data_IF_169406856408
#
_entry.id   IF_169406856408
#
_cell.length_a   1.000
_cell.length_b   1.000
_cell.length_c   1.000
_cell.angle_alpha   90.00
_cell.angle_beta   90.00
_cell.angle_gamma   90.00
#
_symmetry.space_group_name_H-M   'P 1'
#
loop_
_entity.id
_entity.type
_entity.pdbx_description
1 polymer ?
#
# COMPACT_ATOMS: atom_id res chain seq x y z
N UNK A 1 -25.54 -13.73 -44.98
CA UNK A 1 -24.52 -14.14 -43.25
C UNK A 1 -25.49 -13.01 -42.68
N UNK A 2 -25.50 -13.28 -41.21
CA UNK A 2 -25.69 -12.71 -40.33
C UNK A 2 -25.06 -11.67 -39.87
N UNK A 3 -25.14 -10.66 -39.84
CA UNK A 3 -24.18 -9.48 -39.39
C UNK A 3 -23.90 -9.56 -37.63
N UNK A 4 -22.44 -10.11 -37.15
CA UNK A 4 -22.58 -10.37 -35.46
C UNK A 4 -22.38 -8.57 -35.12
N UNK A 5 -23.27 -7.77 -34.25
CA UNK A 5 -22.47 -6.53 -33.26
C UNK A 5 -22.11 -7.08 -31.93
N UNK A 6 -20.64 -7.04 -31.80
CA UNK A 6 -20.15 -6.88 -30.56
C UNK A 6 -20.73 -5.41 -30.14
N UNK A 7 -21.74 -5.51 -28.42
CA UNK A 7 -21.75 -4.40 -28.12
C UNK A 7 -20.32 -3.90 -27.83
N UNK A 8 -20.01 -3.33 -28.29
CA UNK A 8 -18.46 -2.54 -27.76
C UNK A 8 -18.54 -1.11 -28.62
N UNK A 9 -18.73 -0.09 -27.45
CA UNK A 9 -18.26 1.47 -27.81
C UNK A 9 -17.42 2.07 -27.26
N UNK A 10 -16.12 1.75 -28.18
CA UNK A 10 -14.63 2.80 -27.89
C UNK A 10 -14.64 4.25 -27.27
N UNK A 11 -14.31 4.38 -26.29
CA UNK A 11 -13.91 5.75 -25.73
C UNK A 11 -12.92 6.64 -27.12
N UNK A 12 -12.89 7.75 -27.25
CA UNK A 12 -12.88 8.54 -28.52
C UNK A 12 -11.30 8.53 -28.45
N UNK A 13 -10.09 8.32 -27.36
CA UNK A 13 -8.67 7.96 -27.25
C UNK A 13 -8.73 6.74 -27.85
N UNK A 14 -9.65 5.92 -27.49
CA UNK A 14 -9.63 4.14 -28.04
C UNK A 14 -9.71 4.29 -29.51
N UNK A 15 -11.04 4.35 -29.90
CA UNK A 15 -11.18 4.47 -31.09
C UNK A 15 -10.40 5.54 -32.27
N UNK A 16 -9.72 6.51 -31.72
CA UNK A 16 -9.29 6.94 -32.52
C UNK A 16 -7.45 6.91 -32.91
N UNK A 17 -6.75 6.91 -31.43
CA UNK A 17 -5.42 6.49 -31.31
C UNK A 17 -5.10 5.21 -30.74
N UNK A 18 -5.62 4.81 -29.99
CA UNK A 18 -4.78 3.41 -29.30
C UNK A 18 -5.03 2.17 -30.20
N UNK A 19 -6.68 1.63 -30.63
CA UNK A 19 -6.65 0.56 -31.37
C UNK A 19 -5.66 0.85 -32.24
N UNK A 20 -5.95 2.12 -33.23
CA UNK A 20 -5.19 2.17 -34.53
C UNK A 20 -3.66 1.85 -34.69
N UNK A 21 -2.93 2.33 -33.13
CA UNK A 21 -1.69 1.77 -32.84
C UNK A 21 -1.56 0.77 -32.42
N UNK A 22 -2.54 -0.23 -31.72
CA UNK A 22 -2.17 -1.75 -31.37
C UNK A 22 -2.73 -2.56 -32.59
N UNK A 23 -3.06 -2.23 -33.76
CA UNK A 23 -2.97 -2.95 -34.60
C UNK A 23 -1.89 -2.67 -35.63
N UNK A 24 -1.41 -1.56 -35.37
CA UNK A 24 0.12 -1.33 -36.10
C UNK A 24 1.24 -1.76 -35.78
N UNK A 25 1.07 -1.83 -34.39
CA UNK A 25 2.77 -2.18 -33.61
C UNK A 25 2.56 -3.66 -33.13
N UNK A 26 3.46 -4.25 -33.08
CA UNK A 26 3.76 -5.83 -32.26
C UNK A 26 3.87 -5.63 -30.73
N UNK A 27 4.21 -4.65 -29.97
CA UNK A 27 4.18 -4.43 -28.64
C UNK A 27 3.62 -3.17 -28.47
N UNK A 28 3.22 -3.44 -27.35
CA UNK A 28 2.46 -1.93 -26.97
C UNK A 28 2.57 -2.10 -25.13
N UNK A 29 2.77 -0.76 -24.95
CA UNK A 29 3.13 -0.08 -23.25
C UNK A 29 1.94 0.79 -23.40
N UNK A 30 0.84 0.68 -22.46
CA UNK A 30 -0.13 1.24 -22.13
C UNK A 30 -0.07 1.91 -20.35
N UNK A 31 0.34 3.41 -20.04
CA UNK A 31 0.32 3.21 -18.79
C UNK A 31 -0.69 5.03 -18.61
N UNK A 32 -1.45 4.06 -18.00
CA UNK A 32 -2.73 4.95 -18.00
C UNK A 32 -3.50 4.96 -16.64
N UNK A 33 -3.92 6.51 -16.20
CA UNK A 33 -4.70 6.46 -14.55
C UNK A 33 -5.82 5.38 -14.20
N UNK A 34 -5.89 5.63 -13.45
CA UNK A 34 -7.39 4.59 -12.82
C UNK A 34 -8.70 5.08 -13.31
N UNK A 35 -9.44 4.17 -13.76
CA UNK A 35 -10.90 4.54 -14.58
C UNK A 35 -10.60 4.81 -15.87
N UNK A 36 -9.67 4.43 -16.74
CA UNK A 36 -9.33 5.12 -17.92
C UNK A 36 -9.93 4.13 -18.98
N UNK A 37 -9.96 2.58 -18.73
CA UNK A 37 -10.99 1.95 -19.13
C UNK A 37 -10.23 1.08 -19.61
N UNK A 38 -9.21 0.66 -19.19
CA UNK A 38 -7.63 -0.51 -19.55
C UNK A 38 -8.13 -1.87 -20.46
N UNK A 39 -9.12 -2.61 -18.82
CA UNK A 39 -9.55 -3.86 -19.15
C UNK A 39 -10.44 -3.81 -20.41
N UNK A 40 -11.42 -2.99 -20.26
CA UNK A 40 -12.53 -2.88 -21.68
C UNK A 40 -11.79 -2.96 -22.99
N UNK A 41 -11.05 -1.14 -23.08
CA UNK A 41 -10.23 -1.64 -24.10
C UNK A 41 -9.58 -2.23 -24.77
N UNK A 42 -9.10 -3.30 -23.92
CA UNK A 42 -7.80 -4.29 -24.79
C UNK A 42 -8.61 -5.52 -24.95
N UNK A 43 -9.39 -5.73 -23.95
CA UNK A 43 -10.28 -7.41 -23.72
C UNK A 43 -11.31 -6.95 -25.38
N UNK A 44 -11.31 -6.21 -25.81
CA UNK A 44 -12.11 -5.89 -27.57
C UNK A 44 -10.91 -5.96 -27.90
N UNK A 45 -9.99 -5.62 -28.08
CA UNK A 45 -8.46 -5.65 -29.16
C UNK A 45 -8.30 -6.92 -28.78
N UNK A 46 -8.15 -8.06 -28.11
CA UNK A 46 -7.90 -9.47 -27.84
C UNK A 46 -8.72 -10.33 -28.84
N UNK A 47 -10.15 -9.52 -28.83
CA UNK A 47 -11.48 -10.06 -29.48
C UNK A 47 -11.01 -9.96 -30.76
N UNK A 48 -11.07 -8.59 -31.19
CA UNK A 48 -11.12 -8.34 -32.55
C UNK A 48 -10.27 -8.81 -33.38
N UNK A 49 -8.70 -9.37 -32.26
CA UNK A 49 -7.72 -9.60 -33.09
C UNK A 49 -7.84 -11.39 -33.48
N UNK A 50 -8.68 -11.83 -32.22
CA UNK A 50 -8.86 -13.35 -32.67
C UNK A 50 -10.11 -13.42 -33.65
N UNK A 51 -10.85 -12.63 -33.70
CA UNK A 51 -12.07 -12.82 -35.14
C UNK A 51 -11.06 -12.41 -36.12
N UNK A 52 -10.59 -11.73 -36.46
CA UNK A 52 -9.55 -11.45 -37.52
C UNK A 52 -8.43 -12.30 -38.26
N UNK A 53 -8.12 -13.61 -37.01
CA UNK A 53 -6.67 -14.39 -37.18
C UNK A 53 -7.52 -15.45 -37.81
N UNK A 54 -6.65 -15.56 -39.04
CA UNK A 54 -7.24 -16.70 -40.11
C UNK A 54 -6.07 -17.65 -40.21
N UNK A 55 -5.42 -17.80 -38.66
CA UNK A 55 -4.25 -19.27 -38.74
C UNK A 55 -5.54 -20.28 -37.84
N UNK A 56 -4.76 -21.37 -37.77
CA UNK A 56 -5.26 -22.66 -37.04
C UNK A 56 -5.06 -22.53 -35.77
N UNK A 57 -6.18 -22.57 -35.06
CA UNK A 57 -6.39 -22.93 -33.37
C UNK A 57 -5.50 -21.37 -32.74
N UNK A 58 -5.63 -20.11 -33.08
CA UNK A 58 -5.15 -19.54 -32.75
C UNK A 58 -5.52 -19.26 -30.87
N UNK A 59 -4.31 -18.43 -30.06
CA UNK A 59 -4.11 -18.93 -28.96
C UNK A 59 -3.77 -17.29 -28.42
N UNK A 60 -4.53 -17.22 -27.35
CA UNK A 60 -4.91 -15.68 -26.66
C UNK A 60 -4.94 -15.38 -24.72
N UNK A 61 -4.24 -14.64 -24.65
CA UNK A 61 -3.58 -14.59 -22.84
C UNK A 61 -4.22 -13.36 -22.77
N UNK A 62 -5.05 -13.33 -21.35
CA UNK A 62 -5.47 -11.84 -20.68
C UNK A 62 -4.49 -12.44 -19.34
N UNK A 63 -3.39 -11.57 -18.92
CA UNK A 63 -2.60 -12.08 -17.67
C UNK A 63 -2.78 -10.91 -16.79
N UNK A 64 -3.38 -11.75 -15.71
CA UNK A 64 -2.96 -10.56 -14.13
C UNK A 64 -2.39 -11.32 -13.19
N UNK A 65 -1.76 -9.92 -12.02
CA UNK A 65 -1.13 -10.61 -11.01
C UNK A 65 -1.59 -12.17 -10.80
N UNK A 66 -2.68 -11.78 -9.99
CA UNK A 66 -3.33 -13.09 -9.41
C UNK A 66 -4.61 -13.65 -10.17
N UNK A 67 -4.53 -14.85 -10.81
CA UNK A 67 -6.02 -15.93 -11.26
C UNK A 67 -7.33 -14.88 -10.95
N UNK A 68 -7.20 -14.83 -9.27
CA UNK A 68 -8.75 -14.76 -9.21
C UNK A 68 -9.06 -12.88 -9.26
N UNK A 69 -7.71 -12.25 -9.25
CA UNK A 69 -7.87 -10.65 -9.64
C UNK A 69 -8.69 -10.85 -11.49
N UNK A 70 -7.62 -11.66 -11.81
CA UNK A 70 -7.92 -11.58 -13.50
C UNK A 70 -9.29 -12.31 -13.67
N UNK A 71 -9.73 -13.03 -12.73
CA UNK A 71 -11.34 -13.59 -13.51
C UNK A 71 -12.30 -12.61 -12.45
N UNK A 72 -11.96 -11.58 -11.80
CA UNK A 72 -12.64 -10.26 -11.46
C UNK A 72 -12.79 -9.87 -12.27
N UNK A 73 -11.78 -9.12 -12.92
CA UNK A 73 -11.83 -8.09 -13.79
C UNK A 73 -12.06 -8.48 -15.30
N UNK A 74 -11.54 -9.91 -16.32
CA UNK A 74 -11.57 -9.82 -17.33
C UNK A 74 -12.62 -10.84 -17.59
N UNK A 75 -13.07 -11.75 -16.56
CA UNK A 75 -14.19 -12.98 -17.18
C UNK A 75 -15.58 -12.43 -18.03
N UNK A 76 -16.06 -11.68 -16.66
CA UNK A 76 -17.44 -11.09 -17.15
C UNK A 76 -17.24 -10.08 -18.28
N UNK A 77 -16.19 -9.39 -19.05
CA UNK A 77 -16.28 -8.39 -19.92
C UNK A 77 -16.26 -9.38 -20.91
N UNK A 78 -15.32 -10.77 -21.39
CA UNK A 78 -14.84 -11.59 -21.86
C UNK A 78 -16.12 -12.63 -22.34
N UNK A 79 -16.75 -13.01 -21.17
CA UNK A 79 -18.14 -13.77 -21.63
C UNK A 79 -19.15 -12.59 -22.46
N UNK A 80 -19.36 -11.09 -21.61
CA UNK A 80 -20.07 -10.29 -22.05
C UNK A 80 -20.23 -9.96 -23.75
N UNK A 81 -18.98 -9.88 -23.94
CA UNK A 81 -18.56 -9.40 -25.08
C UNK A 81 -18.40 -10.27 -26.36
N UNK A 82 -18.02 -11.69 -26.03
CA UNK A 82 -18.39 -12.45 -26.95
C UNK A 82 -20.07 -13.37 -26.94
N UNK A 83 -20.54 -13.20 -25.94
CA UNK A 83 -21.97 -13.55 -25.87
C UNK A 83 -22.70 -13.54 -27.41
N UNK A 84 -22.36 -12.57 -28.38
CA UNK A 84 -23.24 -12.35 -29.19
C UNK A 84 -22.91 -13.40 -30.58
N UNK A 85 -22.14 -14.26 -30.44
CA UNK A 85 -20.83 -15.00 -31.33
C UNK A 85 -21.50 -16.40 -31.54
N UNK A 86 -22.04 -16.87 -32.38
CA UNK A 86 -23.33 -17.97 -32.50
C UNK A 86 -21.99 -19.39 -32.83
N UNK A 87 -21.96 -19.94 -31.82
CA UNK A 87 -21.31 -21.14 -31.52
C UNK A 87 -20.20 -20.84 -30.71
N UNK A 88 -19.71 -19.62 -30.02
CA UNK A 88 -19.07 -19.95 -29.01
C UNK A 88 -18.88 -20.71 -28.18
N UNK A 89 -18.03 -21.11 -27.37
CA UNK A 89 -18.35 -22.12 -26.15
C UNK A 89 -17.51 -21.68 -24.93
N UNK A 90 -17.70 -21.94 -23.86
CA UNK A 90 -17.10 -21.09 -22.84
C UNK A 90 -17.20 -22.26 -21.37
N UNK A 91 -15.44 -22.35 -21.37
CA UNK A 91 -15.18 -23.29 -20.34
C UNK A 91 -15.06 -22.53 -18.71
N UNK A 92 -15.45 -22.63 -17.72
CA UNK A 92 -15.44 -21.53 -16.27
C UNK A 92 -14.41 -22.15 -15.73
N UNK A 93 -14.15 -23.64 -15.88
CA UNK A 93 -13.49 -23.97 -14.81
C UNK A 93 -11.69 -23.11 -14.93
N UNK A 94 -11.37 -23.68 -16.49
CA UNK A 94 -10.08 -23.10 -17.03
C UNK A 94 -9.92 -21.76 -17.59
N UNK A 95 -11.03 -20.91 -17.32
CA UNK A 95 -11.36 -19.79 -17.69
C UNK A 95 -11.35 -19.58 -19.29
N UNK A 96 -11.69 -19.85 -19.86
CA UNK A 96 -11.18 -19.40 -21.25
C UNK A 96 -12.66 -19.42 -22.18
N UNK A 97 -12.69 -18.51 -22.99
CA UNK A 97 -13.93 -18.59 -24.61
C UNK A 97 -12.76 -19.20 -25.71
N UNK A 98 -13.68 -20.15 -26.45
CA UNK A 98 -13.35 -20.60 -27.58
C UNK A 98 -14.94 -20.07 -29.21
N UNK A 99 -13.74 -19.22 -29.59
CA UNK A 99 -14.95 -18.51 -30.52
C UNK A 99 -14.96 -19.92 -31.93
N UNK A 100 -15.73 -19.95 -32.74
CA UNK A 100 -16.19 -20.64 -33.71
C UNK A 100 -14.62 -21.22 -34.77
N UNK A 101 -14.48 -22.22 -34.92
CA UNK A 101 -13.21 -22.44 -36.01
C UNK A 101 -13.38 -22.04 -37.66
N UNK A 102 -12.86 -21.51 -38.21
CA UNK A 102 -12.65 -21.11 -39.47
C UNK A 102 -12.32 -22.41 -40.46
N UNK A 103 -11.31 -23.68 -39.66
CA UNK A 103 -11.00 -24.45 -40.36
C UNK A 103 -11.07 -25.30 -39.67
N UNK A 104 -11.68 -26.69 -40.74
CA UNK A 104 -12.18 -27.64 -40.49
C UNK A 104 -11.12 -28.85 -40.01
N UNK A 105 -11.82 -29.49 -38.48
CA UNK A 105 -11.15 -30.57 -37.71
C UNK A 105 -9.48 -29.34 -36.69
N UNK A 106 -9.95 -28.45 -36.37
CA UNK A 106 -8.85 -27.34 -36.03
C UNK A 106 -10.01 -27.06 -34.83
N UNK A 107 -8.95 -26.57 -33.41
CA UNK A 107 -10.32 -25.83 -32.58
C UNK A 107 -10.17 -24.29 -33.12
N UNK A 108 -11.54 -23.85 -32.96
CA UNK A 108 -11.51 -22.06 -33.05
C UNK A 108 -10.28 -21.30 -31.63
N UNK A 109 -10.28 -20.04 -32.00
CA UNK A 109 -9.47 -19.03 -31.09
C UNK A 109 -9.62 -19.46 -29.53
N UNK A 110 -8.51 -19.30 -28.81
CA UNK A 110 -8.88 -19.56 -27.32
C UNK A 110 -8.14 -17.95 -26.94
N UNK A 111 -9.45 -17.66 -26.14
CA UNK A 111 -9.43 -16.39 -25.31
C UNK A 111 -9.37 -17.00 -24.08
N UNK A 112 -8.06 -17.47 -23.24
CA UNK A 112 -7.68 -17.43 -22.03
C UNK A 112 -7.61 -16.14 -20.64
N UNK A 113 -7.86 -16.17 -19.78
CA UNK A 113 -7.94 -15.50 -18.11
C UNK A 113 -7.14 -16.36 -17.70
N UNK A 114 -5.77 -15.94 -17.39
CA UNK A 114 -4.55 -16.28 -16.20
C UNK A 114 -4.03 -15.51 -15.26
N UNK A 115 -3.40 -16.38 -14.15
CA UNK A 115 -2.91 -15.74 -12.76
C UNK A 115 -1.45 -15.40 -13.58
N UNK A 116 -0.63 -14.65 -13.45
CA UNK A 116 1.02 -14.62 -13.46
C UNK A 116 1.73 -15.52 -12.22
N UNK A 117 0.59 -15.96 -10.98
CA UNK A 117 0.92 -16.64 -10.04
C UNK A 117 1.42 -18.06 -10.21
N UNK A 118 0.76 -18.56 -11.44
CA UNK A 118 1.00 -20.51 -11.82
C UNK A 118 1.13 -19.49 -13.71
N UNK A 119 2.80 -19.66 -13.41
CA UNK A 119 3.83 -19.33 -14.99
C UNK A 119 3.68 -20.62 -15.63
N UNK A 120 3.63 -21.72 -14.75
CA UNK A 120 3.40 -23.11 -15.37
C UNK A 120 2.10 -23.32 -16.37
N UNK A 121 1.36 -22.66 -16.38
CA UNK A 121 0.00 -22.93 -17.06
C UNK A 121 0.51 -21.79 -18.92
N UNK A 122 1.10 -21.42 -19.17
CA UNK A 122 1.71 -20.62 -19.56
C UNK A 122 2.92 -21.03 -20.40
N UNK A 123 3.98 -22.15 -19.50
CA UNK A 123 4.83 -23.23 -20.50
C UNK A 123 4.72 -23.97 -21.41
N UNK A 124 5.03 -24.48 -22.56
CA UNK A 124 4.64 -25.31 -23.52
C UNK A 124 3.45 -24.65 -24.38
N UNK A 125 2.79 -23.33 -24.16
CA UNK A 125 1.87 -23.06 -24.95
C UNK A 125 2.56 -21.73 -26.10
N UNK A 126 2.35 -21.61 -27.20
CA UNK A 126 2.30 -20.82 -28.49
C UNK A 126 0.78 -19.74 -28.02
N UNK A 127 1.27 -18.56 -28.30
CA UNK A 127 0.79 -17.30 -27.99
C UNK A 127 0.70 -16.69 -29.54
N UNK A 128 -0.69 -16.39 -30.20
CA UNK A 128 -1.35 -15.00 -30.87
C UNK A 128 -0.77 -14.13 -30.19
N UNK A 129 -1.38 -13.89 -29.00
CA UNK A 129 -1.40 -12.59 -28.48
C UNK A 129 -1.34 -12.23 -27.35
N UNK A 130 -0.97 -11.19 -25.87
CA UNK A 130 -1.04 -11.18 -24.83
C UNK A 130 -1.24 -10.30 -24.43
N UNK A 131 -2.06 -9.70 -22.97
CA UNK A 131 -2.38 -8.69 -22.57
C UNK A 131 -2.02 -8.88 -21.27
N UNK A 132 -0.90 -7.72 -20.52
CA UNK A 132 -0.17 -8.07 -18.94
C UNK A 132 -1.13 -6.93 -18.62
N UNK A 133 -1.63 -7.03 -17.57
CA UNK A 133 -2.61 -6.02 -16.91
C UNK A 133 -2.04 -5.75 -15.47
N UNK A 134 -2.07 -4.97 -14.77
CA UNK A 134 -1.02 -4.66 -13.37
C UNK A 134 0.21 -5.10 -13.91
N UNK A 135 0.81 -4.99 -15.07
CA UNK A 135 2.31 -5.23 -15.34
C UNK A 135 3.44 -4.88 -14.15
N UNK A 136 3.04 -4.07 -13.65
CA UNK A 136 3.69 -3.61 -12.39
C UNK A 136 4.31 -4.59 -11.21
N UNK A 137 3.09 -5.38 -11.04
CA UNK A 137 2.80 -6.42 -9.65
C UNK A 137 3.50 -7.82 -10.42
N UNK A 138 3.60 -8.05 -11.53
CA UNK A 138 4.13 -9.18 -12.38
C UNK A 138 5.41 -9.24 -11.91
N UNK A 139 6.06 -10.61 -11.85
CA UNK A 139 7.38 -10.43 -11.38
C UNK A 139 7.80 -10.80 -12.99
N UNK A 140 9.14 -10.12 -13.20
CA UNK A 140 10.11 -9.75 -14.32
C UNK A 140 10.07 -10.82 -14.77
N UNK A 141 10.73 -12.45 -14.63
CA UNK A 141 10.48 -13.66 -14.68
C UNK A 141 10.08 -13.91 -16.22
N UNK A 142 8.35 -13.57 -15.65
CA UNK A 142 7.51 -14.25 -16.55
C UNK A 142 7.06 -13.74 -18.02
N UNK A 143 7.84 -12.77 -18.21
CA UNK A 143 8.11 -11.63 -19.66
C UNK A 143 8.88 -12.27 -20.55
N UNK A 144 10.14 -12.27 -19.60
CA UNK A 144 11.79 -13.11 -20.45
C UNK A 144 11.22 -14.65 -20.43
N UNK A 145 11.31 -15.22 -19.54
CA UNK A 145 11.63 -16.65 -19.11
C UNK A 145 10.20 -17.33 -20.14
N UNK A 146 9.30 -16.60 -19.90
CA UNK A 146 7.66 -17.26 -20.19
C UNK A 146 7.24 -16.78 -21.92
N UNK A 147 6.51 -15.36 -21.45
CA UNK A 147 5.47 -15.04 -22.62
C UNK A 147 6.49 -14.99 -23.83
N UNK A 148 7.53 -14.03 -23.46
CA UNK A 148 8.59 -13.95 -24.87
C UNK A 148 8.77 -14.79 -25.40
N UNK A 149 8.94 -16.26 -25.02
CA UNK A 149 9.12 -17.70 -25.79
C UNK A 149 8.01 -17.91 -26.76
N UNK A 150 6.79 -17.89 -25.70
CA UNK A 150 5.50 -18.05 -26.32
C UNK A 150 5.07 -17.61 -27.89
N UNK A 151 5.48 -16.41 -27.52
CA UNK A 151 4.93 -15.45 -28.84
C UNK A 151 6.01 -15.24 -29.87
N UNK A 152 6.93 -16.39 -29.90
CA UNK A 152 7.81 -16.52 -30.87
C UNK A 152 7.70 -17.12 -31.97
N UNK A 153 7.33 -18.32 -31.91
CA UNK A 153 6.78 -19.10 -33.34
C UNK A 153 5.69 -18.75 -34.15
N UNK A 154 5.20 -18.16 -33.60
CA UNK A 154 3.47 -16.95 -33.64
C UNK A 154 3.72 -15.60 -34.14
N UNK A 155 4.91 -15.31 -33.93
CA UNK A 155 5.40 -13.74 -34.03
C UNK A 155 3.84 -13.16 -33.11
N UNK A 156 3.53 -13.53 -32.20
CA UNK A 156 2.45 -12.86 -31.31
C UNK A 156 2.81 -11.57 -30.90
N UNK A 157 1.45 -10.55 -30.13
CA UNK A 157 1.54 -9.95 -29.86
C UNK A 157 1.55 -9.81 -29.09
N UNK A 158 2.18 -8.48 -27.60
CA UNK A 158 2.40 -8.38 -26.32
C UNK A 158 1.48 -6.88 -25.82
N UNK A 159 0.51 -6.32 -25.23
CA UNK A 159 0.21 -5.08 -24.24
C UNK A 159 0.31 -5.35 -23.17
N UNK A 160 0.92 -4.66 -22.34
CA UNK A 160 1.18 -4.27 -21.13
C UNK A 160 0.85 -2.74 -20.78
N UNK A 161 -0.36 -3.15 -19.82
CA UNK A 161 -1.11 -2.04 -19.38
C UNK A 161 -0.81 -2.21 -17.37
N UNK A 162 -1.36 -1.07 -17.31
CA UNK A 162 -1.11 -0.33 -15.64
C UNK A 162 -1.11 0.72 -15.64
N UNK A 163 -1.11 1.29 -13.51
CA UNK A 163 -0.43 2.25 -13.17
C UNK A 163 0.91 1.97 -12.39
N UNK A 164 1.71 3.44 -12.88
CA UNK A 164 2.82 3.31 -12.66
C UNK A 164 3.41 2.82 -10.79
N UNK A 165 3.82 2.02 -10.34
CA UNK A 165 4.37 1.60 -8.94
C UNK A 165 5.77 1.58 -9.01
N UNK A 166 6.22 3.03 -9.37
CA UNK A 166 7.38 3.09 -8.92
C UNK A 166 8.08 2.99 -10.10
N UNK A 167 9.60 3.20 -9.87
CA UNK A 167 10.85 2.54 -10.96
C UNK A 167 11.36 0.96 -11.64
N UNK A 168 10.23 0.40 -11.23
CA UNK A 168 10.50 -1.03 -11.39
C UNK A 168 9.86 -1.56 -12.88
N UNK A 169 10.08 -2.76 -13.42
CA UNK A 169 9.89 -3.45 -14.46
C UNK A 169 8.94 -2.68 -15.73
N UNK A 170 7.76 -2.42 -14.88
CA UNK A 170 7.14 -1.53 -15.71
C UNK A 170 7.55 -0.22 -15.85
N UNK A 171 8.24 0.35 -15.45
CA UNK A 171 9.10 1.93 -15.57
C UNK A 171 9.72 1.57 -16.87
N UNK A 172 10.87 0.59 -17.10
CA UNK A 172 11.80 0.40 -17.52
C UNK A 172 11.25 -0.55 -19.04
N UNK A 173 9.69 -1.16 -19.35
CA UNK A 173 9.18 -1.75 -20.36
C UNK A 173 8.76 -0.56 -21.01
N UNK A 174 8.43 0.61 -20.31
CA UNK A 174 8.25 2.11 -21.01
C UNK A 174 8.86 2.36 -21.27
N UNK A 175 10.19 2.78 -20.45
CA UNK A 175 11.22 3.98 -21.35
C UNK A 175 12.22 3.15 -22.51
N UNK A 176 12.09 1.92 -22.62
CA UNK A 176 11.98 0.98 -23.66
C UNK A 176 11.15 1.14 -24.60
N UNK A 177 10.28 1.34 -24.55
CA UNK A 177 9.33 1.53 -25.47
C UNK A 177 9.36 2.34 -26.24
N UNK A 178 9.56 4.00 -25.24
CA UNK A 178 9.30 5.31 -25.86
C UNK A 178 10.66 5.42 -26.62
N UNK A 179 11.51 4.53 -26.29
CA UNK A 179 13.10 4.28 -27.60
C UNK A 179 13.04 3.44 -28.81
N UNK A 180 12.46 2.88 -28.98
CA UNK A 180 11.74 1.85 -29.88
C UNK A 180 10.81 2.03 -30.79
N UNK A 181 11.18 2.07 -31.75
CA UNK A 181 10.67 2.61 -33.01
C UNK A 181 9.07 1.19 -33.87
N UNK A 182 9.44 -0.07 -33.29
CA UNK A 182 8.54 -1.62 -33.29
C UNK A 182 7.70 -1.34 -32.49
N UNK A 183 7.64 -0.19 -31.59
CA UNK A 183 6.71 -0.71 -29.91
C UNK A 183 5.84 0.60 -30.07
N UNK A 184 4.72 0.60 -29.19
CA UNK A 184 3.97 1.58 -29.27
C UNK A 184 4.22 2.31 -27.55
N UNK A 185 4.51 3.57 -27.30
CA UNK A 185 4.08 3.62 -25.59
C UNK A 185 3.34 5.13 -25.95
N UNK A 186 2.28 4.72 -24.79
CA UNK A 186 1.88 6.36 -24.14
C UNK A 186 1.79 6.26 -22.67
N UNK A 187 1.14 7.24 -21.92
CA UNK A 187 1.11 8.05 -20.67
C UNK A 187 -0.26 8.76 -20.88
N UNK A 188 -1.06 8.63 -20.40
CA UNK A 188 -2.48 9.24 -20.26
C UNK A 188 -2.77 9.26 -18.40
N UNK A 189 -2.61 10.43 -18.19
CA UNK A 189 -2.59 11.49 -17.28
C UNK A 189 -4.45 11.75 -16.95
N UNK A 190 -5.13 11.81 -15.91
CA UNK A 190 -6.35 11.66 -15.46
C UNK A 190 -7.07 13.60 -15.45
N UNK A 191 -5.68 14.28 -15.22
CA UNK A 191 -5.93 15.72 -15.62
C UNK A 191 -5.71 16.02 -16.62
N UNK A 192 -5.45 15.27 -17.80
CA UNK A 192 -5.10 14.92 -19.32
C UNK A 192 -6.19 14.47 -20.41
N UNK A 193 -7.52 13.99 -19.80
CA UNK A 193 -8.55 13.18 -20.70
C UNK A 193 -9.98 13.62 -19.59
N UNK A 194 -10.80 13.53 -20.56
CA UNK A 194 -12.44 13.97 -20.23
C UNK A 194 -12.87 12.84 -19.55
N UNK A 195 -12.48 11.27 -18.96
CA UNK A 195 -12.38 10.16 -18.82
C UNK A 195 -13.29 9.99 -18.02
N UNK A 196 -12.70 11.20 -16.62
CA UNK A 196 -13.43 11.22 -15.09
C UNK A 196 -13.80 12.82 -15.29
N UNK A 197 -14.98 12.95 -14.65
CA UNK A 197 -15.61 14.38 -15.02
C UNK A 197 -14.69 15.27 -13.91
N UNK A 198 -15.05 16.38 -13.80
CA UNK A 198 -13.65 17.28 -13.27
C UNK A 198 -14.37 17.75 -11.74
N UNK A 199 -15.46 17.58 -11.34
CA UNK A 199 -16.36 17.48 -10.16
C UNK A 199 -16.31 16.44 -9.08
N UNK A 200 -15.99 15.01 -10.56
CA UNK A 200 -15.62 13.64 -9.62
C UNK A 200 -13.70 13.83 -9.15
N UNK A 201 -13.41 14.07 -10.54
CA UNK A 201 -11.83 14.42 -9.74
C UNK A 201 -11.04 14.92 -8.70
N UNK A 202 -11.96 15.67 -8.36
CA UNK A 202 -11.57 16.64 -7.56
C UNK A 202 -11.88 16.11 -5.93
N UNK A 203 -13.22 15.43 -6.10
CA UNK A 203 -13.65 14.56 -5.02
C UNK A 203 -12.68 13.84 -4.82
N UNK A 204 -12.58 13.18 -5.74
CA UNK A 204 -11.35 11.39 -5.57
C UNK A 204 -9.92 12.43 -4.92
N UNK A 205 -9.71 13.28 -5.44
CA UNK A 205 -8.51 14.02 -5.10
C UNK A 205 -8.38 14.20 -3.60
N UNK A 206 -9.55 14.96 -3.39
CA UNK A 206 -9.54 15.38 -1.58
C UNK A 206 -9.78 13.89 -0.67
N UNK A 207 -9.91 12.86 -1.10
CA UNK A 207 -10.33 11.70 -0.33
C UNK A 207 -8.84 10.36 -0.22
N UNK A 208 -7.93 10.94 -1.54
CA UNK A 208 -6.39 10.22 -1.78
C UNK A 208 -5.53 10.97 -1.20
N UNK A 209 -4.37 10.50 -1.02
CA UNK A 209 -2.93 11.25 -0.57
C UNK A 209 -2.03 11.71 -2.08
N UNK A 210 -1.44 12.55 -1.28
CA UNK A 210 -0.68 13.13 -2.75
C UNK A 210 0.10 12.25 -3.93
N UNK A 211 1.05 10.60 -2.98
CA UNK A 211 1.76 9.75 -3.78
C UNK A 211 0.40 9.03 -4.55
N UNK A 212 -0.65 8.63 -4.26
CA UNK A 212 -1.64 8.54 -4.70
C UNK A 212 -2.83 8.97 -5.59
N UNK A 213 -2.54 10.19 -5.27
CA UNK A 213 -2.65 11.03 -6.82
C UNK A 213 -1.41 11.28 -7.92
N UNK A 214 -0.63 11.23 -7.13
CA UNK A 214 0.61 10.75 -7.98
C UNK A 214 0.66 10.25 -8.91
N UNK A 215 0.42 8.60 -8.46
CA UNK A 215 0.55 7.51 -8.67
C UNK A 215 -0.64 6.96 -9.41
N UNK A 216 -1.77 7.00 -9.26
CA UNK A 216 -3.19 6.77 -9.90
C UNK A 216 -4.08 7.80 -10.73
N UNK A 217 -3.45 9.27 -10.38
CA UNK A 217 -4.08 9.67 -11.45
C UNK A 217 -3.17 10.46 -12.16
N UNK A 218 -2.17 10.81 -11.85
CA UNK A 218 -0.99 11.69 -12.64
C UNK A 218 0.03 10.39 -13.74
N UNK A 219 -0.21 9.30 -13.01
CA UNK A 219 0.37 8.23 -13.77
C UNK A 219 2.26 8.50 -13.61
N UNK A 220 2.25 8.89 -12.48
CA UNK A 220 3.83 9.48 -12.09
C UNK A 220 4.70 8.49 -11.29
N UNK A 221 5.47 7.58 -12.32
CA UNK A 221 6.15 6.78 -12.15
C UNK A 221 7.75 7.07 -11.03
N UNK A 222 7.80 8.54 -10.37
CA UNK A 222 8.47 8.86 -9.61
C UNK A 222 7.98 9.01 -8.05
N UNK A 223 6.20 9.11 -7.92
CA UNK A 223 5.54 9.33 -6.85
C UNK A 223 6.27 7.83 -6.13
N UNK A 224 6.45 7.17 -5.92
CA UNK A 224 7.20 5.87 -5.29
C UNK A 224 8.79 6.16 -5.18
N UNK A 225 9.41 6.81 -5.68
CA UNK A 225 10.95 6.99 -5.15
C UNK A 225 11.36 7.45 -3.76
N UNK A 226 10.67 7.64 -2.99
CA UNK A 226 10.42 7.57 -1.34
C UNK A 226 9.38 6.78 -1.04
N UNK A 227 9.03 5.50 -0.87
CA UNK A 227 9.03 4.36 0.18
C UNK A 227 9.00 5.01 1.63
N UNK A 228 8.94 5.53 1.76
CA UNK A 228 9.47 6.67 3.14
C UNK A 228 8.53 6.85 3.63
N UNK A 229 7.88 6.77 4.98
CA UNK A 229 6.40 7.06 5.62
C UNK A 229 6.52 8.65 5.50
N UNK A 230 7.64 8.80 6.51
CA UNK A 230 7.72 10.64 6.45
C UNK A 230 9.26 11.01 5.74
N UNK A 231 8.15 12.14 4.95
CA UNK A 231 9.66 12.73 4.11
C UNK A 231 10.72 13.48 4.83
N UNK A 232 11.85 13.57 4.72
CA UNK A 232 12.94 14.23 5.38
C UNK A 232 12.65 15.42 5.30
N UNK A 233 12.37 16.23 4.64
CA UNK A 233 11.90 17.35 4.59
C UNK A 233 10.90 18.27 5.19
N UNK A 234 9.99 17.01 5.64
CA UNK A 234 9.23 17.02 6.34
C UNK A 234 9.36 17.17 8.10
N UNK A 235 10.26 15.93 8.49
CA UNK A 235 10.97 16.12 9.55
C UNK A 235 11.67 17.03 9.75
N UNK A 236 12.58 17.54 9.22
CA UNK A 236 13.34 18.99 9.32
C UNK A 236 12.61 20.06 9.29
N UNK A 237 12.04 20.06 8.72
CA UNK A 237 10.81 21.36 9.02
C UNK A 237 10.13 21.37 10.46
N UNK A 238 9.84 19.78 11.08
CA UNK A 238 9.26 19.59 12.26
C UNK A 238 10.48 20.26 13.37
N UNK A 239 11.51 19.71 13.27
CA UNK A 239 12.90 20.25 13.88
C UNK A 239 13.05 21.77 14.17
N UNK A 240 13.01 22.35 13.25
CA UNK A 240 12.86 24.26 13.62
C UNK A 240 11.74 24.57 14.08
N UNK A 241 10.68 23.69 14.36
CA UNK A 241 9.35 24.66 14.97
C UNK A 241 9.71 24.43 16.56
N UNK A 242 9.78 25.75 17.11
CA UNK A 242 9.63 26.43 18.59
C UNK A 242 8.08 25.59 19.02
N UNK A 243 7.77 25.61 20.15
CA UNK A 243 6.58 25.37 20.82
C UNK A 243 7.24 25.26 22.05
N UNK A 244 6.24 26.22 22.75
CA UNK A 244 5.81 26.40 24.51
C UNK A 244 4.85 25.63 25.03
N UNK A 245 4.97 25.49 26.30
CA UNK A 245 3.87 25.44 27.46
C UNK A 245 2.34 25.87 27.05
N UNK A 246 2.81 26.87 26.41
CA UNK A 246 1.17 27.83 26.01
C UNK A 246 0.60 27.20 25.07
N UNK A 247 1.23 26.72 24.27
CA UNK A 247 0.58 26.40 22.83
C UNK A 247 0.28 25.33 23.00
N UNK A 248 0.58 24.30 23.98
CA UNK A 248 -0.07 22.94 24.00
C UNK A 248 -0.96 22.47 25.44
N UNK A 249 -1.06 24.00 26.23
CA UNK A 249 -1.75 23.99 27.37
C UNK A 249 -3.31 23.44 26.91
N UNK A 250 -3.63 22.59 28.12
CA UNK A 250 -5.10 21.71 28.05
C UNK A 250 -4.85 20.19 26.96
N UNK A 251 -3.81 20.53 26.32
CA UNK A 251 -3.82 18.72 25.33
C UNK A 251 -3.37 17.98 26.34
N UNK A 252 -3.68 16.90 25.80
CA UNK A 252 -3.09 15.58 26.35
C UNK A 252 -1.90 14.90 26.28
N UNK A 253 -1.37 14.78 27.58
CA UNK A 253 0.18 14.56 27.65
C UNK A 253 0.02 13.10 27.51
N UNK A 254 0.94 12.18 26.49
CA UNK A 254 0.85 11.02 26.24
C UNK A 254 2.17 10.20 26.24
N UNK A 255 2.54 9.20 27.07
CA UNK A 255 4.15 9.10 27.20
C UNK A 255 3.76 7.56 25.95
N UNK A 256 5.02 7.47 25.34
CA UNK A 256 5.17 6.22 24.32
C UNK A 256 6.66 5.27 24.99
N UNK A 257 6.25 4.14 25.17
CA UNK A 257 8.02 3.12 25.97
C UNK A 257 8.03 2.29 24.91
N UNK A 258 9.19 2.73 23.75
CA UNK A 258 9.87 0.98 23.05
C UNK A 258 10.59 0.63 24.63
N UNK A 259 10.42 -0.58 24.50
CA UNK A 259 11.10 -1.64 25.47
C UNK A 259 12.31 -2.73 24.69
N UNK A 260 13.46 -1.97 24.91
CA UNK A 260 15.11 -2.97 24.50
C UNK A 260 15.19 -4.53 25.08
N UNK A 261 15.96 -5.09 24.23
CA UNK A 261 16.52 -6.47 25.05
C UNK A 261 17.96 -5.75 25.48
N UNK A 262 18.54 -6.85 26.06
CA UNK A 262 19.94 -7.04 26.49
C UNK A 262 20.81 -6.97 25.55
N UNK A 263 21.39 -5.80 25.13
CA UNK A 263 22.27 -5.39 23.68
C UNK A 263 22.63 -4.24 23.44
N UNK A 264 22.72 -3.71 21.80
CA UNK A 264 23.03 -2.46 21.18
C UNK A 264 21.35 -1.68 21.02
N UNK A 265 20.32 -2.57 21.74
CA UNK A 265 19.10 -2.12 21.31
C UNK A 265 18.87 -0.91 22.49
N UNK A 266 17.88 0.08 22.21
CA UNK A 266 17.90 0.88 23.38
C UNK A 266 16.48 0.68 24.03
N UNK A 267 15.77 1.16 25.65
CA UNK A 267 14.91 1.81 25.88
C UNK A 267 14.70 2.86 25.34
N UNK A 268 13.56 3.76 24.96
CA UNK A 268 13.07 4.74 24.90
C UNK A 268 12.11 5.62 25.19
N UNK A 269 12.09 6.61 26.07
CA UNK A 269 10.76 6.87 26.33
C UNK A 269 10.16 8.31 26.28
N UNK A 270 9.02 8.28 25.29
CA UNK A 270 8.68 9.31 24.42
C UNK A 270 7.76 10.16 24.98
N UNK A 271 7.21 11.64 25.27
CA UNK A 271 6.67 12.06 25.80
C UNK A 271 5.92 13.70 24.93
N UNK A 272 4.88 13.17 24.85
CA UNK A 272 3.92 14.01 23.08
C UNK A 272 2.88 14.89 24.45
N UNK A 273 2.80 16.03 23.84
CA UNK A 273 1.45 16.78 24.31
C UNK A 273 1.01 17.80 23.10
N UNK A 274 -0.19 17.24 22.96
CA UNK A 274 -0.96 18.06 21.84
C UNK A 274 0.67 17.85 20.47
N UNK A 275 0.62 19.13 19.92
CA UNK A 275 1.75 19.18 18.97
C UNK A 275 3.16 19.60 19.08
N UNK A 276 3.57 18.84 20.37
CA UNK A 276 5.17 18.92 20.71
C UNK A 276 5.21 17.35 21.38
N UNK A 277 6.71 17.37 21.00
CA UNK A 277 7.58 16.18 21.74
C UNK A 277 8.26 16.94 22.91
N UNK A 278 7.46 16.91 23.62
CA UNK A 278 8.42 17.23 25.32
C UNK A 278 9.83 17.30 25.55
N UNK A 279 9.51 15.69 25.79
CA UNK A 279 10.99 14.76 25.91
C UNK A 279 10.85 13.49 25.86
N UNK A 280 12.48 12.93 24.91
CA UNK A 280 12.60 11.88 24.91
C UNK A 280 14.26 11.73 25.27
N UNK A 281 13.88 10.66 26.00
CA UNK A 281 14.92 9.81 27.24
C UNK A 281 15.48 8.36 26.22
N UNK A 282 16.54 7.99 26.67
CA UNK A 282 16.88 6.93 25.93
C UNK A 282 18.14 5.89 27.03
N UNK A 283 18.12 4.76 27.26
CA UNK A 283 18.50 3.85 28.62
C UNK A 283 19.02 2.64 27.38
N UNK A 284 20.14 2.63 28.01
CA UNK A 284 20.82 1.30 27.50
C UNK A 284 21.11 0.45 28.47
N UNK A 285 20.98 -1.00 28.16
CA UNK A 285 21.65 -2.06 29.46
C UNK A 285 20.46 -2.32 30.78
N UNK A 286 19.56 -1.61 31.03
CA UNK A 286 18.62 -1.89 32.08
C UNK A 286 18.38 -3.38 32.29
N UNK A 287 17.72 -3.66 33.22
CA UNK A 287 16.78 -4.90 33.48
C UNK A 287 15.25 -4.15 33.77
N UNK A 288 14.36 -4.99 33.25
CA UNK A 288 13.08 -4.93 33.48
C UNK A 288 12.56 -4.15 34.45
N UNK A 289 13.17 -4.19 35.80
CA UNK A 289 12.69 -3.67 36.92
C UNK A 289 13.53 -2.40 36.73
N UNK A 290 14.49 -1.76 36.34
CA UNK A 290 15.41 -0.93 36.51
C UNK A 290 14.09 0.27 35.24
N UNK A 291 14.13 -0.31 34.04
CA UNK A 291 12.67 0.16 33.27
C UNK A 291 11.82 0.71 33.43
N UNK A 292 10.68 -0.30 34.26
CA UNK A 292 9.94 -0.07 35.29
C UNK A 292 10.10 1.29 36.09
N UNK A 293 11.06 1.27 36.83
CA UNK A 293 11.47 2.67 37.42
C UNK A 293 11.27 3.69 37.13
N UNK A 294 12.22 3.42 35.76
CA UNK A 294 12.57 4.90 34.43
C UNK A 294 10.80 5.32 34.38
N UNK A 295 9.71 4.48 33.81
CA UNK A 295 9.04 4.88 33.59
C UNK A 295 8.12 5.56 34.44
N UNK A 296 8.01 4.84 36.04
CA UNK A 296 7.14 5.93 36.80
C UNK A 296 8.19 7.32 36.96
N UNK A 297 9.17 7.37 37.13
CA UNK A 297 9.57 8.44 36.79
C UNK A 297 9.54 9.12 36.12
N UNK A 298 9.35 9.30 34.88
CA UNK A 298 8.64 9.68 34.15
C UNK A 298 7.18 10.03 34.20
N UNK A 299 5.90 9.28 34.36
CA UNK A 299 4.84 9.25 34.82
C UNK A 299 4.58 10.60 36.12
N UNK A 300 5.71 10.07 36.78
CA UNK A 300 5.75 11.09 38.12
C UNK A 300 5.96 12.34 38.12
N UNK A 301 7.19 12.68 36.47
CA UNK A 301 7.48 14.02 36.17
C UNK A 301 6.07 14.86 34.85
N UNK A 302 5.62 14.20 34.23
CA UNK A 302 5.12 14.64 33.09
C UNK A 302 3.34 14.47 33.54
N UNK A 303 2.80 14.05 34.59
CA UNK A 303 1.13 13.39 35.08
C UNK A 303 0.88 12.58 33.36
N UNK A 304 1.03 12.17 32.51
CA UNK A 304 0.25 10.99 31.21
C UNK A 304 -0.97 11.25 31.47
N UNK A 305 -1.94 11.07 30.56
CA UNK A 305 -3.25 10.29 30.71
C UNK A 305 -3.28 9.30 30.10
N UNK A 306 -1.94 8.74 29.52
CA UNK A 306 -1.94 7.46 28.59
C UNK A 306 -0.64 7.21 28.92
N UNK A 307 -0.40 5.58 28.68
CA UNK A 307 0.86 5.18 28.77
C UNK A 307 0.87 4.10 27.97
N UNK A 308 1.56 4.19 26.45
CA UNK A 308 1.23 3.04 25.62
C UNK A 308 3.08 2.48 25.84
N UNK A 309 2.69 1.40 25.79
CA UNK A 309 4.18 0.20 25.98
C UNK A 309 4.31 -0.80 24.97
N UNK A 310 5.28 -0.79 24.24
CA UNK A 310 5.94 -1.98 23.29
C UNK A 310 5.31 -3.78 23.94
N UNK A 311 4.01 -4.18 23.48
CA UNK A 311 4.46 -5.65 23.96
C UNK A 311 5.18 -6.66 23.72
N UNK A 312 6.34 -6.01 22.93
CA UNK A 312 7.41 -7.22 22.67
C UNK A 312 8.26 -7.69 23.84
N UNK A 313 8.73 -8.62 23.77
CA UNK A 313 9.03 -9.96 24.69
C UNK A 313 9.65 -9.52 25.61
N UNK A 314 10.54 -7.93 26.23
CA UNK A 314 10.28 -7.30 27.09
C UNK A 314 9.99 -6.43 27.37
N UNK A 315 8.84 -5.79 26.84
CA UNK A 315 7.61 -4.78 27.40
C UNK A 315 6.53 -5.74 28.22
N UNK A 316 6.34 -6.98 28.07
CA UNK A 316 5.44 -7.45 28.80
C UNK A 316 5.88 -7.35 30.16
N UNK A 317 6.95 -7.84 30.46
CA UNK A 317 7.70 -7.76 32.03
C UNK A 317 7.79 -6.64 32.73
N UNK A 318 7.56 -5.26 32.10
CA UNK A 318 7.34 -4.21 32.57
C UNK A 318 6.40 -4.14 32.20
N UNK A 319 4.74 -3.78 31.92
CA UNK A 319 3.99 -4.07 32.13
C UNK A 319 3.27 -4.78 33.20
N UNK A 320 3.86 -5.91 33.09
CA UNK A 320 3.20 -6.62 34.14
C UNK A 320 3.74 -6.22 35.78
N UNK A 321 4.72 -5.44 35.55
CA UNK A 321 5.43 -5.05 36.92
C UNK A 321 5.08 -3.76 37.14
N UNK A 322 4.62 -2.57 36.35
CA UNK A 322 3.74 -1.38 37.06
C UNK A 322 2.57 -2.05 36.47
N UNK A 323 1.39 -2.83 36.48
CA UNK A 323 0.34 -3.05 37.27
C UNK A 323 0.38 -3.59 38.37
N UNK A 324 1.29 -4.20 38.49
CA UNK A 324 1.45 -5.14 40.14
C UNK A 324 1.70 -3.38 40.94
N UNK A 325 2.13 -2.34 40.40
CA UNK A 325 2.31 -1.37 41.56
C UNK A 325 1.12 -0.10 41.15
N UNK A 326 0.30 -0.29 40.54
CA UNK A 326 -0.99 0.03 39.80
C UNK A 326 -0.85 0.98 39.30
N UNK A 327 0.37 1.26 38.40
CA UNK A 327 0.29 2.27 37.43
C UNK A 327 -0.78 1.82 36.15
N UNK A 328 -1.68 2.78 35.56
CA UNK A 328 -2.41 2.30 34.97
C UNK A 328 -1.53 2.52 33.29
N UNK A 329 -1.46 1.23 32.68
CA UNK A 329 -0.37 1.30 31.15
C UNK A 329 -1.20 1.05 30.08
N UNK A 330 -1.04 0.86 28.80
CA UNK A 330 -1.84 0.00 27.93
C UNK A 330 -0.42 -0.21 27.15
N UNK A 331 -1.12 -1.37 26.86
CA UNK A 331 -0.37 -2.67 26.19
C UNK A 331 -0.83 -2.33 24.26
N UNK A 332 0.39 -2.35 23.58
CA UNK A 332 0.64 -2.54 22.49
C UNK A 332 0.69 -3.19 21.40
N UNK A 333 0.87 -4.23 20.85
CA UNK A 333 1.45 -5.04 20.01
C UNK A 333 1.73 -4.61 18.47
N UNK A 334 2.27 -4.22 17.91
CA UNK A 334 3.05 -3.76 17.29
C UNK A 334 2.45 -4.58 15.48
N UNK A 335 2.03 -5.88 15.73
CA UNK A 335 1.14 -6.95 15.03
C UNK A 335 -0.06 -6.80 14.66
N UNK A 336 -0.24 -6.32 15.76
CA UNK A 336 -1.65 -6.22 16.05
C UNK A 336 -2.85 -5.50 14.75
N UNK A 337 -3.80 -5.48 14.74
CA UNK A 337 -4.89 -5.14 13.81
C UNK A 337 -4.81 -3.69 13.50
N UNK A 338 -4.87 -2.97 12.97
CA UNK A 338 -5.22 -1.47 12.79
C UNK A 338 -6.48 -1.15 13.73
N UNK A 339 -6.71 -0.21 13.81
CA UNK A 339 -8.00 0.68 13.56
C UNK A 339 -8.82 0.96 12.53
N UNK A 340 -7.86 1.36 11.50
CA UNK A 340 -8.39 1.29 10.09
C UNK A 340 -8.19 -0.20 9.40
N UNK A 341 -8.53 -0.80 9.71
CA UNK A 341 -8.21 -2.32 9.16
C UNK A 341 -8.23 -2.33 7.33
N UNK A 342 -9.55 -1.34 6.56
CA UNK A 342 -9.32 -1.11 5.70
C UNK A 342 -8.27 -0.71 4.72
N UNK A 343 -7.31 0.19 5.52
CA UNK A 343 -6.24 0.95 4.78
C UNK A 343 -5.30 0.07 5.00
N UNK A 344 -5.20 -0.12 6.81
CA UNK A 344 -3.92 -0.37 7.09
C UNK A 344 -3.61 -1.76 7.26
N UNK A 345 -2.56 -2.18 6.69
CA UNK A 345 -2.46 -4.56 7.81
C UNK A 345 -2.27 -4.44 9.39
N UNK A 346 -1.73 -3.67 9.76
CA UNK A 346 -1.58 -3.36 11.03
C UNK A 346 -1.21 -2.20 11.69
N UNK A 347 -1.25 -2.26 13.01
CA UNK A 347 -1.44 -1.01 14.05
C UNK A 347 0.03 -0.19 13.98
N UNK A 348 0.97 -0.79 13.77
CA UNK A 348 2.69 -0.26 12.88
C UNK A 348 2.64 0.51 12.22
N UNK A 349 1.86 0.15 11.27
CA UNK A 349 1.35 1.02 10.05
C UNK A 349 0.48 2.30 9.80
N UNK A 350 -0.24 2.02 10.82
CA UNK A 350 -1.21 3.18 11.33
C UNK A 350 -0.69 4.46 12.51
N UNK A 351 -0.04 3.74 13.00
CA UNK A 351 0.44 4.80 14.02
C UNK A 351 1.88 5.84 13.15
N UNK A 352 2.75 5.22 12.56
CA UNK A 352 3.26 5.96 11.71
C UNK A 352 3.17 6.83 10.82
N UNK A 353 1.63 6.29 9.95
CA UNK A 353 0.69 7.32 8.72
C UNK A 353 0.62 8.55 10.23
N UNK A 354 -0.12 8.22 11.24
CA UNK A 354 -0.40 9.33 12.21
C UNK A 354 0.47 10.18 12.50
N UNK A 355 1.71 9.44 12.56
CA UNK A 355 2.61 10.04 13.26
C UNK A 355 3.07 11.30 12.13
N UNK A 356 3.15 10.75 10.74
CA UNK A 356 3.20 11.80 9.36
C UNK A 356 1.97 12.70 9.45
N UNK A 357 1.02 12.71 9.78
CA UNK A 357 -0.41 13.65 9.93
C UNK A 357 -0.20 14.58 10.66
N UNK A 358 0.39 14.39 12.00
CA UNK A 358 0.40 15.03 12.69
C UNK A 358 1.64 16.35 12.93
N UNK A 359 2.74 15.85 11.80
CA UNK A 359 3.78 16.15 11.56
C UNK A 359 3.42 17.46 10.55
N UNK A 360 2.41 17.00 9.49
CA UNK A 360 1.69 17.79 8.49
C UNK A 360 1.09 19.12 9.42
N UNK A 361 0.38 18.53 10.59
CA UNK A 361 -0.47 19.43 11.17
C UNK A 361 0.37 20.23 12.11
N UNK A 362 1.50 20.69 12.18
CA UNK A 362 2.55 21.49 12.67
C UNK A 362 2.93 20.52 13.71
N UNK A 363 3.10 19.65 13.71
CA UNK A 363 4.04 18.76 14.88
C UNK A 363 5.58 19.38 15.50
N UNK A 364 6.01 19.47 16.42
CA UNK A 364 7.60 19.76 16.59
C UNK A 364 8.16 18.94 17.08
N UNK A 365 9.45 18.68 16.63
CA UNK A 365 10.52 17.32 17.00
C UNK A 365 11.49 18.18 17.92
N UNK A 366 12.47 17.39 19.22
CA UNK A 366 13.22 18.11 19.84
C UNK A 366 14.35 17.88 18.32
N UNK A 367 15.54 18.88 18.11
CA UNK A 367 16.76 18.41 17.50
C UNK A 367 17.68 17.69 17.82
N UNK A 368 16.86 16.51 17.64
CA UNK A 368 17.88 15.32 17.45
C UNK A 368 18.31 14.59 16.43
N UNK A 369 19.19 14.76 15.71
CA UNK A 369 19.96 14.09 14.16
C UNK A 369 19.45 12.39 14.18
N UNK A 370 19.72 11.35 15.43
CA UNK A 370 18.97 10.43 14.84
C UNK A 370 17.54 10.25 14.90
N UNK A 371 16.82 10.95 15.97
CA UNK A 371 15.19 10.70 15.80
C UNK A 371 15.08 10.79 14.28
N UNK A 372 15.85 12.36 13.47
CA UNK A 372 15.23 12.85 12.28
C UNK A 372 15.72 11.58 11.53
N UNK A 373 16.70 11.05 11.42
CA UNK A 373 17.18 9.68 10.67
C UNK A 373 16.39 8.80 10.79
N UNK A 374 15.67 7.99 11.84
CA UNK A 374 15.09 7.11 12.58
C UNK A 374 13.75 7.34 11.75
N UNK A 375 12.76 8.52 11.55
CA UNK A 375 11.44 8.63 11.25
C UNK A 375 11.88 8.84 9.95
N UNK A 376 12.81 9.63 8.78
CA UNK A 376 13.23 9.58 7.65
C UNK A 376 13.45 8.10 7.00
N UNK A 377 13.76 7.35 7.17
CA UNK A 377 14.08 5.83 6.47
C UNK A 377 13.48 4.56 6.69
N UNK A 378 12.29 5.41 7.24
CA UNK A 378 10.95 4.19 7.39
C UNK A 378 10.26 3.72 6.23
N UNK A 379 10.26 3.16 5.37
CA UNK A 379 9.78 2.44 3.98
C UNK A 379 8.64 1.63 4.12
N UNK A 380 7.53 1.83 3.41
CA UNK A 380 6.33 1.34 3.21
C UNK A 380 6.13 1.05 2.27
N UNK A 381 5.17 -0.30 1.81
CA UNK A 381 4.39 -0.78 0.68
C UNK A 381 3.02 -1.16 0.69
N UNK A 382 2.39 -1.64 -0.31
CA UNK A 382 0.92 -2.36 -0.52
C UNK A 382 1.17 -3.80 -0.06
N UNK A 383 0.52 -4.52 0.68
CA UNK A 383 0.40 -5.72 0.84
C UNK A 383 -0.41 -6.26 -0.77
N UNK A 384 -0.48 -7.58 -1.04
CA UNK A 384 -1.78 -8.45 -1.79
C UNK A 384 -3.07 -7.47 -1.54
N UNK A 385 -3.42 -7.31 -0.65
CA UNK A 385 -4.82 -6.79 -0.29
C UNK A 385 -4.85 -5.14 -0.45
N UNK A 386 -3.67 -4.54 -0.83
CA UNK A 386 -3.84 -3.37 -1.10
C UNK A 386 -4.13 -2.51 0.12
N UNK A 387 -3.78 -2.88 1.29
CA UNK A 387 -3.39 -2.26 2.64
C UNK A 387 -1.68 -2.08 2.79
N UNK A 388 -1.69 -1.03 3.63
CA UNK A 388 -0.44 -0.37 3.61
C UNK A 388 0.40 -1.21 4.84
N UNK A 389 1.33 -1.57 4.60
CA UNK A 389 2.53 -2.44 5.13
C UNK A 389 3.77 -1.60 5.86
N UNK A 390 4.29 -1.91 6.84
CA UNK A 390 5.61 -0.81 6.94
C UNK A 390 6.46 -2.38 6.43
N UNK A 391 7.65 -1.77 6.00
CA UNK A 391 8.95 -2.69 5.98
C UNK A 391 9.49 -3.64 7.60
N UNK A 392 9.74 -5.06 7.63
CA UNK A 392 9.88 -5.31 8.82
C UNK A 392 11.12 -5.04 9.62
N UNK A 393 11.13 -4.80 10.62
CA UNK A 393 12.21 -4.33 11.40
C UNK A 393 13.67 -5.06 11.40
N UNK A 394 14.02 -5.78 11.20
CA UNK A 394 14.77 -6.49 10.71
C UNK A 394 15.36 -5.82 9.39
N UNK A 395 14.64 -6.01 8.18
CA UNK A 395 15.03 -5.46 7.32
C UNK A 395 15.95 -4.31 7.30
N UNK A 396 14.87 -3.20 8.16
CA UNK A 396 14.89 -2.22 8.30
C UNK A 396 16.78 -1.78 9.20
N UNK A 397 16.74 -2.57 10.45
CA UNK A 397 18.18 -2.66 10.74
C UNK A 397 19.06 -3.73 10.04
N UNK A 398 19.09 -4.68 8.91
CA UNK A 398 19.75 -4.63 8.10
C UNK A 398 20.34 -3.48 7.16
N UNK A 399 19.05 -2.71 6.79
CA UNK A 399 19.62 -1.56 5.60
C UNK A 399 20.65 -0.35 6.34
N UNK A 400 19.96 -0.18 7.63
CA UNK A 400 20.37 1.32 8.19
C UNK A 400 21.35 0.76 9.42
N UNK A 401 21.58 -0.41 9.81
CA UNK A 401 22.67 -1.07 10.79
C UNK A 401 22.15 -0.88 12.21
N UNK A 402 20.68 -0.24 12.33
CA UNK A 402 20.24 -0.05 13.90
C UNK A 402 18.49 -0.01 13.88
N UNK A 403 17.96 -0.61 14.43
CA UNK A 403 16.46 -0.19 15.15
C UNK A 403 16.22 1.34 15.06
N UNK A 404 15.28 1.17 15.47
CA UNK A 404 14.09 2.89 15.11
C UNK A 404 13.55 3.01 16.47
N UNK A 405 14.20 2.79 17.43
CA UNK A 405 13.90 3.23 18.58
C UNK A 405 13.57 4.53 19.03
N UNK A 406 14.04 4.98 18.41
CA UNK A 406 13.26 6.23 19.05
C UNK A 406 12.22 6.88 18.24
N UNK A 407 12.13 6.30 17.39
CA UNK A 407 10.62 6.71 16.49
C UNK A 407 9.43 5.53 16.68
N UNK A 408 9.98 4.27 17.16
CA UNK A 408 8.70 3.57 17.46
C UNK A 408 8.67 4.42 19.39
N UNK A 409 9.17 4.79 19.83
CA UNK A 409 9.05 5.16 20.60
C UNK A 409 7.38 6.39 21.02
N UNK A 410 8.14 7.43 19.95
CA UNK A 410 6.97 8.38 19.16
C UNK A 410 6.08 7.79 18.54
N UNK A 411 6.47 6.85 17.77
CA UNK A 411 4.66 6.65 16.95
C UNK A 411 3.94 5.80 18.20
N UNK A 412 4.25 5.15 19.25
CA UNK A 412 3.51 4.85 20.18
C UNK A 412 2.31 5.63 20.86
N UNK A 413 2.74 6.99 20.94
CA UNK A 413 2.17 8.03 21.08
C UNK A 413 0.59 8.10 20.75
N UNK A 414 0.20 7.35 19.20
CA UNK A 414 -0.74 7.60 18.41
C UNK A 414 -1.58 6.44 18.30
N UNK A 415 -0.79 5.41 19.22
CA UNK A 415 -1.73 3.80 19.43
C UNK A 415 -3.14 3.86 19.19
N UNK A 416 -3.66 4.75 20.38
CA UNK A 416 -4.89 5.32 20.12
C UNK A 416 -5.59 6.17 20.96
N UNK A 417 -6.31 7.30 20.13
CA UNK A 417 -7.16 8.40 20.67
C UNK A 417 -7.01 8.47 22.20
N UNK A 418 -6.38 9.78 22.53
CA UNK A 418 -6.15 10.18 24.49
C UNK A 418 -7.20 11.60 24.32
N UNK A 419 -7.88 11.49 24.98
CA UNK A 419 -8.99 13.05 25.39
C UNK A 419 -8.67 13.48 26.83
N UNK A 420 -8.72 14.40 26.93
CA UNK A 420 -8.53 15.39 28.14
C UNK A 420 -9.96 15.06 28.85
N UNK A 421 -9.67 13.79 30.01
CA UNK A 421 -11.04 13.71 31.27
C UNK A 421 -11.18 15.42 31.75
N UNK A 422 -12.27 16.02 31.16
CA UNK A 422 -12.86 17.21 32.17
C UNK A 422 -12.66 17.01 33.51
N UNK A 423 -12.19 18.40 33.91
CA UNK A 423 -12.12 17.86 35.05
C UNK A 423 -13.43 17.84 36.15
N UNK A 424 -13.97 16.50 36.06
CA UNK A 424 -15.00 16.16 37.04
C UNK A 424 -13.75 16.48 38.32
N UNK A 425 -13.93 17.03 39.28
CA UNK A 425 -13.32 17.85 40.64
C UNK A 425 -12.91 16.37 40.92
N UNK A 426 -11.68 15.90 40.90
CA UNK A 426 -11.31 14.84 42.40
C UNK A 426 -11.52 15.64 43.62
N UNK A 427 -12.71 15.43 43.99
CA UNK A 427 -12.10 15.74 45.62
C UNK A 427 -11.62 14.55 45.90
N UNK A 428 -10.32 14.64 46.34
CA UNK A 428 -9.71 13.38 47.42
C UNK A 428 -10.93 13.54 48.22
N UNK A 429 -11.43 12.29 48.22
CA UNK A 429 -11.94 11.35 49.70
C UNK A 429 -10.51 11.25 50.09
N UNK A 430 -9.86 12.23 50.99
CA UNK A 430 -9.47 12.10 52.49
C UNK A 430 -10.27 11.01 52.83
N UNK A 431 -10.10 9.52 52.61
CA UNK A 431 -9.93 8.80 54.10
C UNK A 431 -9.65 8.83 55.45
N UNK A 432 -10.36 9.65 55.94
CA UNK A 432 -9.97 9.95 57.38
C UNK A 432 -10.56 8.67 57.99
N UNK A 433 -9.32 7.14 57.89
CA UNK A 433 -9.39 6.16 58.60
C UNK A 433 -8.63 6.55 59.55
N UNK A 434 -9.39 7.16 60.64
CA UNK A 434 -9.39 7.13 61.98
C UNK A 434 -10.22 6.15 62.77
N UNK A 435 -9.63 4.83 62.52
CA UNK A 435 -10.15 3.45 63.26
C UNK A 435 -10.10 3.55 64.24
N UNK A 436 -10.58 4.11 65.55
CA UNK A 436 -10.77 4.10 66.55
C UNK A 436 -11.35 2.70 67.22
N UNK A 437 -10.92 1.55 67.82
CA UNK A 437 -11.21 -0.01 67.91
C UNK A 437 -12.31 0.32 69.61
N UNK A 438 -12.47 1.59 69.99
CA UNK A 438 -13.11 1.76 71.03
C UNK A 438 -14.57 2.76 71.20
N UNK A 439 -14.68 3.05 69.79
CA UNK A 439 -15.70 3.90 69.83
C UNK A 439 -17.31 3.17 69.59
N UNK A 440 -17.05 1.65 69.94
CA UNK A 440 -18.38 0.94 70.04
C UNK A 440 -18.36 0.06 71.35
N UNK A 441 -18.56 0.92 72.32
CA UNK A 441 -19.17 0.20 73.73
C UNK A 441 -20.07 1.01 74.44
#
# INVERSE_FOLDING_TARGET
MSTVVIPYTPRPLWRDTIHPALTRYRFAVLVCHRRFGKTVGTVNEMLKKAILNERKAPVYAYVAPYRNQAKRVAWEYLKYYTNPIPGRTVNESELYVELPTRHNGSPGARLYIIGADHPDALRGIYLDGVILDEYADIKPELWGGVIRPALADRQGWAVFIGTPKGQNQFYEMYRHAEKSADWYACLYRADETDVIPTDELADMKAQMTDMEIRQELLCDFTASASDVVIPIDLVSAATERELTEKDVEGQPVILGVDVARFGDDRTVLCVRQGLWTRDVRTFTGLSTMEVANRVIDCINQHCPQAVFIDAGAMGAGVIDRLRQLQYQVSEVNFGEAALSTDRYANIRAEMYFKCRDWLTSGGALPKNAELKTELSTVEYKFNPSGRIILEPKEKLKERTGKSPDLADALVLTFARPVYMQGRVGRQRQMCNTEYDPFEAM
#
